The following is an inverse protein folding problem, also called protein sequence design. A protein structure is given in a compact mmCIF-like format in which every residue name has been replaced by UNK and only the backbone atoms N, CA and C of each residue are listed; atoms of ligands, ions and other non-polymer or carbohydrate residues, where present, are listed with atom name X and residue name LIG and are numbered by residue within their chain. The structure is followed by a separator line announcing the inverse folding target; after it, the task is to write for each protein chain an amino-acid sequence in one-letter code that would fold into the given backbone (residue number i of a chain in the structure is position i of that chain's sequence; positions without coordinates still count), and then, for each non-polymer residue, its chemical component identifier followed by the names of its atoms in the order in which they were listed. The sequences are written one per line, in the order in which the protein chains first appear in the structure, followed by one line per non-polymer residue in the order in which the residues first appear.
data_IF_838736207890
#
_entry.id   IF_838736207890
#
_cell.length_a   1.000
_cell.length_b   1.000
_cell.length_c   1.000
_cell.angle_alpha   90.00
_cell.angle_beta   90.00
_cell.angle_gamma   90.00
#
_symmetry.space_group_name_H-M   'P 1'
#
loop_
_entity.id
_entity.type
_entity.pdbx_description
1 polymer ?
#
# COMPACT_ATOMS: atom_id res chain seq x y z
N UNK A 1 -21.57 23.92 -21.74
CA UNK A 1 -22.21 22.78 -20.69
C UNK A 1 -20.81 21.69 -21.17
N UNK A 2 -20.39 21.99 -21.61
CA UNK A 2 -19.40 20.87 -21.43
C UNK A 2 -18.16 21.12 -20.18
N UNK A 3 -18.69 21.89 -19.27
CA UNK A 3 -17.91 21.94 -18.23
C UNK A 3 -17.88 21.05 -17.22
N UNK A 4 -18.52 20.17 -17.03
CA UNK A 4 -18.48 18.36 -16.03
C UNK A 4 -17.65 17.95 -16.90
N UNK A 5 -17.05 17.72 -18.01
CA UNK A 5 -16.27 16.69 -18.42
C UNK A 5 -14.78 17.49 -17.96
N UNK A 6 -14.50 18.52 -17.23
CA UNK A 6 -13.12 18.48 -17.23
C UNK A 6 -12.89 18.49 -15.71
N UNK A 7 -13.66 18.37 -14.93
CA UNK A 7 -13.33 18.36 -13.63
C UNK A 7 -13.27 16.84 -13.44
N UNK A 8 -13.89 15.69 -14.13
CA UNK A 8 -13.92 14.69 -14.02
C UNK A 8 -12.34 13.65 -14.54
N UNK A 9 -12.27 14.16 -15.40
CA UNK A 9 -10.87 14.07 -16.13
C UNK A 9 -9.56 14.50 -15.40
N UNK A 10 -9.55 15.64 -14.35
CA UNK A 10 -8.55 16.05 -13.35
C UNK A 10 -8.88 15.32 -12.41
N UNK A 11 -10.16 15.07 -11.88
CA UNK A 11 -10.21 13.83 -10.26
C UNK A 11 -9.41 12.36 -10.99
N UNK A 12 -9.45 11.83 -12.27
CA UNK A 12 -8.97 10.80 -12.63
C UNK A 12 -7.36 10.78 -12.45
N UNK A 13 -6.37 12.00 -12.69
CA UNK A 13 -5.64 11.92 -12.76
C UNK A 13 -4.38 12.10 -11.09
N UNK A 14 -5.41 12.14 -10.34
CA UNK A 14 -5.05 11.62 -8.61
C UNK A 14 -5.33 10.88 -8.35
N UNK A 15 -3.46 10.25 -8.80
CA UNK A 15 -3.54 9.05 -7.59
C UNK A 15 -2.29 8.76 -6.54
N UNK A 16 -2.62 8.32 -5.70
CA UNK A 16 -1.42 8.42 -4.35
C UNK A 16 0.38 8.24 -5.12
N UNK A 17 1.12 8.87 -4.80
CA UNK A 17 2.88 8.43 -5.59
C UNK A 17 2.79 6.98 -4.56
N UNK A 18 3.52 6.02 -5.04
CA UNK A 18 4.27 5.09 -5.13
C UNK A 18 5.86 4.77 -5.22
N UNK A 19 6.15 5.82 -4.95
CA UNK A 19 7.40 6.50 -5.20
C UNK A 19 8.45 6.05 -3.72
N UNK A 20 7.38 6.03 -2.76
CA UNK A 20 8.01 5.70 -0.91
C UNK A 20 8.28 4.26 -1.29
N UNK A 21 7.68 3.26 -1.94
CA UNK A 21 7.80 2.30 -1.64
C UNK A 21 8.75 1.00 -2.45
N UNK A 22 9.60 2.12 -3.35
CA UNK A 22 10.38 1.34 -4.66
C UNK A 22 11.44 0.64 -3.87
N UNK A 23 12.13 1.04 -2.54
CA UNK A 23 13.08 0.39 -2.13
C UNK A 23 12.65 -1.30 -1.26
N UNK A 24 11.46 -1.16 -0.80
CA UNK A 24 10.85 -2.24 -0.30
C UNK A 24 10.63 -3.38 -1.11
N UNK A 25 9.94 -2.63 -2.33
CA UNK A 25 9.86 -3.53 -4.12
C UNK A 25 10.53 -4.46 -4.18
N UNK A 26 12.03 -3.31 -4.39
CA UNK A 26 13.69 -3.90 -4.62
C UNK A 26 14.25 -5.03 -3.64
N UNK A 27 13.89 -4.98 -2.87
CA UNK A 27 14.07 -5.63 -1.87
C UNK A 27 13.17 -7.07 -2.19
N UNK A 28 12.27 -7.06 -2.27
CA UNK A 28 11.30 -8.25 -2.37
C UNK A 28 11.77 -9.14 -3.48
N UNK A 29 11.73 -8.11 -4.45
CA UNK A 29 11.81 -8.43 -5.80
C UNK A 29 13.65 -9.55 -6.06
N UNK A 30 14.55 -9.13 -5.12
CA UNK A 30 15.64 -9.84 -4.88
C UNK A 30 15.57 -11.15 -4.36
N UNK A 31 14.76 -11.22 -3.04
CA UNK A 31 14.37 -12.35 -2.54
C UNK A 31 13.70 -13.34 -3.23
N UNK A 32 12.46 -12.90 -3.74
CA UNK A 32 11.16 -13.55 -4.46
C UNK A 32 11.66 -13.67 -5.85
N UNK A 33 12.36 -14.51 -6.90
CA UNK A 33 13.06 -14.13 -7.76
C UNK A 33 11.84 -15.11 -8.59
N UNK A 34 10.58 -15.31 -8.66
CA UNK A 34 9.67 -15.77 -9.20
C UNK A 34 8.65 -14.32 -9.26
N UNK A 35 8.25 -13.82 -10.24
CA UNK A 35 7.78 -12.69 -10.34
C UNK A 35 6.26 -12.61 -11.25
N UNK A 36 5.65 -14.23 -10.88
CA UNK A 36 4.74 -14.32 -12.27
C UNK A 36 3.20 -14.36 -11.26
N UNK A 37 3.18 -13.19 -10.17
CA UNK A 37 2.30 -13.15 -9.58
C UNK A 37 1.60 -11.47 -10.15
N UNK A 38 0.53 -11.67 -10.09
CA UNK A 38 -0.36 -10.68 -10.55
C UNK A 38 -0.27 -9.46 -9.38
N UNK A 39 -0.39 -7.99 -9.87
CA UNK A 39 -0.02 -7.11 -9.46
C UNK A 39 -1.05 -6.01 -9.34
N UNK A 40 -1.49 -5.38 -8.68
CA UNK A 40 -2.25 -4.40 -8.69
C UNK A 40 -1.60 -2.89 -9.34
N UNK A 41 -2.42 -2.28 -10.49
CA UNK A 41 -1.96 -1.40 -11.50
C UNK A 41 -2.07 -0.03 -9.81
N UNK A 42 -1.66 1.71 -10.26
CA UNK A 42 -1.02 2.45 -9.85
C UNK A 42 -2.87 2.61 -9.55
N UNK A 43 -3.53 3.04 -10.25
CA UNK A 43 -4.91 3.40 -9.79
C UNK A 43 -5.73 2.76 -9.54
N UNK A 44 -5.08 1.55 -8.74
CA UNK A 44 -5.80 0.77 -7.85
C UNK A 44 -5.79 0.33 -6.40
N UNK A 45 -5.64 2.21 -6.08
CA UNK A 45 -5.51 2.56 -4.65
C UNK A 45 -5.82 1.90 -3.94
N UNK A 46 -6.96 1.62 -3.89
CA UNK A 46 -7.72 0.87 -2.48
C UNK A 46 -7.29 -0.25 -2.17
N UNK A 47 -7.53 -1.04 -3.27
CA UNK A 47 -6.73 -2.55 -3.13
C UNK A 47 -5.45 -2.22 -2.35
N UNK A 48 -4.42 -1.36 -2.63
CA UNK A 48 -2.88 -1.34 -2.60
C UNK A 48 -2.94 -1.01 -1.65
N UNK A 49 -4.18 -0.11 -0.62
CA UNK A 49 -3.82 0.51 0.34
C UNK A 49 -4.75 -0.57 1.91
N UNK A 50 -5.17 -1.86 1.06
CA UNK A 50 -6.17 -2.58 1.85
C UNK A 50 -5.07 -3.51 2.17
N UNK A 51 -3.86 -3.92 1.33
CA UNK A 51 -2.77 -4.54 1.24
C UNK A 51 -2.18 -3.98 2.72
N UNK A 52 -1.83 -2.46 3.05
CA UNK A 52 -1.02 -2.17 3.89
C UNK A 52 -1.64 -2.28 5.21
N UNK A 53 -2.94 -2.10 5.20
CA UNK A 53 -4.03 -2.76 6.25
C UNK A 53 -3.51 -4.01 7.02
N UNK A 54 -3.69 -4.89 5.87
CA UNK A 54 -3.88 -6.35 5.86
C UNK A 54 -2.01 -6.59 6.53
N UNK A 55 -0.76 -5.85 6.24
CA UNK A 55 0.45 -6.45 6.67
C UNK A 55 0.25 -5.32 7.94
N UNK A 56 -0.17 -4.21 8.50
CA UNK A 56 0.01 -3.77 9.45
C UNK A 56 -0.14 -4.33 11.17
N UNK A 57 1.01 -4.21 11.62
CA UNK A 57 1.69 -4.75 12.82
C UNK A 57 0.26 -4.51 13.79
N UNK A 58 0.40 -5.41 15.23
CA UNK A 58 -0.27 -4.90 16.21
C UNK A 58 -0.15 -3.48 17.09
N UNK A 59 1.58 -3.16 16.69
CA UNK A 59 1.90 -2.03 16.86
C UNK A 59 1.99 -0.60 16.22
N UNK A 60 0.90 -0.68 14.85
CA UNK A 60 0.58 0.35 14.05
C UNK A 60 1.65 -0.03 12.95
N UNK A 61 2.85 -0.46 13.20
CA UNK A 61 3.63 -0.41 11.97
C UNK A 61 3.82 -1.42 10.95
N UNK A 62 4.96 -1.56 10.66
CA UNK A 62 4.76 -2.90 9.37
C UNK A 62 6.22 -3.00 9.53
N UNK A 63 6.38 -4.64 8.35
CA UNK A 63 7.36 -5.51 8.36
C UNK A 63 7.88 -4.36 7.17
N UNK A 64 9.44 -4.68 6.89
CA UNK A 64 10.29 -4.06 5.93
C UNK A 64 10.15 -4.96 4.43
N UNK A 65 10.86 -4.50 3.27
CA UNK A 65 10.89 -5.40 2.27
C UNK A 65 9.58 -6.21 1.25
N UNK A 66 8.04 -4.96 1.48
CA UNK A 66 6.69 -6.09 1.05
C UNK A 66 6.94 -5.47 -0.40
N UNK A 67 6.39 -6.44 -1.62
CA UNK A 67 5.44 -5.94 -2.31
C UNK A 67 4.21 -5.07 -2.22
N UNK A 68 3.59 -4.29 -1.16
CA UNK A 68 2.48 -3.43 -1.38
C UNK A 68 1.65 -3.93 -2.27
N UNK A 69 1.72 -4.07 -3.63
CA UNK A 69 1.40 -3.76 -5.01
C UNK A 69 0.78 -5.43 -5.21
N UNK A 70 1.36 -6.37 -4.68
CA UNK A 70 1.18 -7.87 -4.81
C UNK A 70 -0.68 -8.33 -4.60
N UNK A 71 -1.14 -9.14 -5.76
CA UNK A 71 -2.65 -9.41 -5.50
C UNK A 71 -2.59 -10.56 -4.71
N UNK A 72 -2.70 -10.93 -2.98
CA UNK A 72 -2.39 -11.71 -2.90
C UNK A 72 -4.35 -12.77 -2.54
N UNK A 73 -4.33 -14.04 -3.17
CA UNK A 73 -5.57 -14.31 -3.42
C UNK A 73 -6.11 -15.15 -1.72
N UNK A 74 -5.71 -15.28 -1.36
CA UNK A 74 -5.65 -15.68 0.19
C UNK A 74 -5.81 -15.39 1.66
N UNK A 75 -6.08 -14.70 2.60
CA UNK A 75 -5.90 -14.18 3.47
C UNK A 75 -4.76 -15.22 4.73
N UNK A 76 -4.53 -16.46 4.34
CA UNK A 76 -3.44 -17.29 4.23
C UNK A 76 -2.18 -17.08 4.25
N UNK A 77 -2.21 -16.85 2.61
CA UNK A 77 -0.68 -15.97 2.01
C UNK A 77 -0.51 -15.15 2.75
N UNK A 78 -1.59 -14.16 3.18
CA UNK A 78 -1.03 -12.88 3.85
C UNK A 78 -0.88 -13.07 5.45
N UNK A 79 -1.31 -13.62 5.77
CA UNK A 79 -0.71 -14.39 6.88
C UNK A 79 0.50 -15.21 7.19
N UNK A 80 0.89 -15.72 6.40
CA UNK A 80 2.41 -16.18 6.39
C UNK A 80 3.41 -15.39 6.03
N UNK A 81 3.40 -14.62 5.22
CA UNK A 81 4.08 -13.50 5.09
C UNK A 81 4.20 -12.80 5.80
N UNK A 82 3.02 -11.90 6.41
CA UNK A 82 3.23 -11.19 7.65
C UNK A 82 3.73 -11.62 8.94
N UNK A 83 3.50 -13.19 9.25
CA UNK A 83 4.27 -13.87 10.17
C UNK A 83 5.73 -13.95 10.25
N UNK A 84 6.07 -14.25 8.70
CA UNK A 84 7.79 -14.22 8.38
C UNK A 84 8.31 -12.91 8.79
N UNK A 85 7.68 -11.42 8.66
CA UNK A 85 8.29 -10.22 8.41
C UNK A 85 7.63 -9.12 9.57
N UNK A 86 7.22 -10.18 10.80
CA UNK A 86 6.40 -9.47 11.57
C UNK A 86 6.75 -8.54 12.54
N UNK A 87 8.08 -8.11 12.71
CA UNK A 87 9.07 -6.69 13.28
C UNK A 87 8.36 -5.48 12.18
N UNK A 88 7.72 -4.43 12.93
CA UNK A 88 7.68 -3.33 12.38
C UNK A 88 9.21 -2.85 12.33
N UNK A 89 9.19 -1.42 11.38
CA UNK A 89 10.36 -1.46 11.25
C UNK A 89 11.21 0.06 10.34
N UNK A 90 11.84 1.05 10.52
CA UNK A 90 11.50 2.20 10.17
C UNK A 90 12.83 2.48 8.94
N UNK A 91 13.07 1.07 9.09
CA UNK A 91 14.65 0.85 7.66
C UNK A 91 13.80 1.13 6.38
N UNK A 92 14.92 1.04 5.55
CA UNK A 92 14.77 0.90 4.26
C UNK A 92 13.04 2.03 3.47
N UNK A 93 13.09 3.04 4.16
CA UNK A 93 12.09 4.13 4.10
C UNK A 93 10.94 3.11 4.28
N UNK A 94 10.68 2.65 6.04
CA UNK A 94 9.44 1.91 6.07
C UNK A 94 9.13 2.63 6.74
N UNK A 95 7.51 2.06 7.31
CA UNK A 95 6.72 2.74 8.05
C UNK A 95 6.16 4.39 7.42
N UNK A 96 6.52 5.36 7.40
CA UNK A 96 6.83 6.66 6.75
C UNK A 96 6.04 6.85 5.41
N UNK A 97 6.20 5.85 4.20
CA UNK A 97 5.77 5.68 3.42
C UNK A 97 4.03 5.00 3.23
N UNK A 98 4.33 3.86 4.22
CA UNK A 98 2.77 3.85 4.21
C UNK A 98 2.05 4.45 4.97
N UNK A 99 2.21 5.34 6.07
CA UNK A 99 1.71 6.16 6.51
C UNK A 99 0.82 7.41 5.63
N UNK A 100 1.94 7.73 4.84
CA UNK A 100 1.69 8.63 3.58
C UNK A 100 0.61 8.31 2.62
N UNK A 101 0.56 7.35 2.33
CA UNK A 101 0.25 6.72 1.67
C UNK A 101 -1.23 6.42 1.53
N UNK A 102 -1.44 5.90 2.80
CA UNK A 102 -3.03 5.71 3.69
C UNK A 102 -3.71 6.92 3.56
N UNK A 103 -2.75 8.10 4.43
CA UNK A 103 -3.09 9.38 4.42
C UNK A 103 -3.90 9.98 2.68
N UNK A 104 -2.69 9.69 2.26
CA UNK A 104 -3.61 10.63 0.36
C UNK A 104 -4.55 9.62 0.47
N UNK A 105 -4.86 8.10 0.32
CA UNK A 105 -6.05 7.27 -0.05
C UNK A 105 -7.52 7.98 0.72
N UNK A 106 -7.09 7.90 2.02
CA UNK A 106 -8.07 8.50 3.24
C UNK A 106 -8.90 9.96 2.31
N UNK A 107 -7.79 10.98 2.08
CA UNK A 107 -8.03 12.24 1.25
C UNK A 107 -8.89 12.06 -0.22
N UNK A 108 -8.62 10.82 -0.85
CA UNK A 108 -9.78 10.74 -2.05
C UNK A 108 -10.54 9.86 -1.82
N UNK A 109 -10.80 9.09 -0.80
CA UNK A 109 -12.02 7.88 -0.66
C UNK A 109 -12.90 8.66 0.45
N UNK A 110 -12.57 9.18 1.95
CA UNK A 110 -13.04 9.58 2.05
C UNK A 110 -13.47 8.34 3.42
N UNK A 111 -12.67 7.27 3.39
CA UNK A 111 -13.01 6.10 4.05
C UNK A 111 -12.03 6.17 5.29
N UNK A 112 -13.16 5.94 6.62
CA UNK A 112 -11.76 6.17 8.17
C UNK A 112 -10.89 5.05 8.28
N UNK A 113 -11.32 4.26 7.50
CA UNK A 113 -10.41 2.94 7.54
C UNK A 113 -8.77 3.18 7.34
N UNK A 114 -8.47 4.00 6.48
CA UNK A 114 -7.16 4.15 6.31
C UNK A 114 -6.75 5.26 7.05
N UNK A 115 -7.86 6.57 7.26
CA UNK A 115 -7.46 7.41 8.13
C UNK A 115 -6.95 6.28 9.37
N UNK A 116 -7.47 5.76 10.24
CA UNK A 116 -7.56 4.76 11.39
C UNK A 116 -6.20 4.10 11.19
N UNK A 117 -5.66 3.47 10.29
CA UNK A 117 -4.41 2.92 9.43
C UNK A 117 -3.22 3.88 9.98
N UNK A 118 -3.44 5.44 9.06
CA UNK A 118 -2.55 5.74 9.30
C UNK A 118 -2.10 6.45 10.29
N UNK A 119 -3.20 6.78 11.61
CA UNK A 119 -2.97 7.53 12.67
C UNK A 119 -2.52 5.80 13.37
N UNK A 120 -2.50 4.74 13.78
CA UNK A 120 -2.33 3.73 14.01
C UNK A 120 -0.69 3.74 13.81
N UNK A 121 0.25 3.88 12.81
CA UNK A 121 1.33 3.93 11.82
C UNK A 121 2.33 4.97 12.87
#
# INVERSE_FOLDING_TARGET
MAVISLSTSSAQDITPSLSGFSDGIHHWNLEHKDRRYSRYEPCQYREIADNLIAYQNSDGGWPKNIDWLGVLDADSVKAALKERYRRSTLDNRNTFPQIEYLSDVYLLTDDNKYRDAAERG
#
